data_IF_088884364256
#
_entry.id   IF_088884364256
#
_cell.length_a   1.000
_cell.length_b   1.000
_cell.length_c   1.000
_cell.angle_alpha   90.00
_cell.angle_beta   90.00
_cell.angle_gamma   90.00
#
_symmetry.space_group_name_H-M   'P 1'
#
loop_
_entity.id
_entity.type
_entity.pdbx_description
1 polymer ?
#
# COMPACT_ATOMS: atom_id res chain seq x y z
N UNK A 1 20.55 5.52 -48.99
CA UNK A 1 20.48 4.42 -47.79
C UNK A 1 20.72 5.13 -46.42
N UNK A 2 20.07 5.57 -45.29
CA UNK A 2 20.72 5.09 -44.30
C UNK A 2 19.32 5.79 -43.13
N UNK A 3 18.98 4.82 -43.01
CA UNK A 3 17.71 4.69 -41.78
C UNK A 3 17.56 5.01 -40.37
N UNK A 4 17.16 5.99 -40.24
CA UNK A 4 16.36 6.19 -39.08
C UNK A 4 16.07 5.59 -38.35
N UNK A 5 16.06 4.48 -36.82
CA UNK A 5 15.85 3.58 -35.73
C UNK A 5 14.72 4.70 -35.09
N UNK A 6 14.26 4.32 -34.57
CA UNK A 6 13.34 4.91 -33.71
C UNK A 6 13.65 4.32 -32.52
N UNK A 7 14.09 5.97 -31.78
CA UNK A 7 14.06 5.45 -29.68
C UNK A 7 12.98 4.67 -29.62
N UNK A 8 12.96 3.70 -28.91
CA UNK A 8 12.09 3.39 -27.97
C UNK A 8 12.44 3.44 -26.36
N UNK A 9 11.94 4.55 -26.06
CA UNK A 9 11.85 4.94 -24.59
C UNK A 9 11.72 3.08 -23.79
N UNK A 10 12.49 2.59 -23.25
CA UNK A 10 12.38 1.83 -22.60
C UNK A 10 12.66 1.67 -21.22
N UNK A 11 11.51 2.23 -20.17
CA UNK A 11 11.52 2.39 -18.79
C UNK A 11 12.35 1.18 -18.29
N UNK A 12 13.76 1.70 -17.94
CA UNK A 12 13.99 0.74 -17.36
C UNK A 12 14.18 1.04 -15.85
N UNK A 13 13.06 0.55 -15.14
CA UNK A 13 13.54 0.45 -13.85
C UNK A 13 14.39 -0.58 -13.18
N UNK A 14 15.70 0.19 -13.28
CA UNK A 14 16.84 -0.21 -13.55
C UNK A 14 17.61 -0.98 -12.06
N UNK A 15 17.51 -2.16 -11.89
CA UNK A 15 17.73 -3.15 -10.94
C UNK A 15 19.01 -2.99 -11.01
N UNK A 16 20.07 -2.45 -9.59
CA UNK A 16 21.24 -1.64 -10.17
C UNK A 16 22.41 -2.90 -10.21
N UNK A 17 22.87 -2.78 -11.21
CA UNK A 17 24.08 -3.64 -11.46
C UNK A 17 24.48 -4.74 -10.49
N UNK A 18 25.21 -5.81 -10.99
CA UNK A 18 25.43 -7.29 -10.41
C UNK A 18 26.45 -6.92 -9.10
N UNK A 19 27.26 -5.73 -9.27
CA UNK A 19 28.16 -5.66 -8.24
C UNK A 19 28.17 -5.61 -6.73
N UNK A 20 26.88 -5.05 -6.31
CA UNK A 20 26.36 -5.12 -4.63
C UNK A 20 25.68 -5.48 -4.20
N UNK A 21 25.48 -6.64 -4.52
CA UNK A 21 24.51 -8.28 -3.95
C UNK A 21 25.33 -8.78 -2.32
N UNK A 22 24.78 -9.22 -1.41
CA UNK A 22 23.62 -8.48 -1.32
C UNK A 22 23.62 -7.00 -0.50
N UNK A 23 22.09 -6.34 -1.19
CA UNK A 23 22.36 -4.63 -1.31
C UNK A 23 22.43 -4.43 0.25
N UNK A 24 23.48 -3.33 1.03
CA UNK A 24 23.14 -3.04 2.56
C UNK A 24 22.59 -1.79 2.45
N UNK A 25 21.64 -1.86 3.68
CA UNK A 25 20.81 -0.63 4.22
C UNK A 25 21.67 0.30 4.65
N UNK A 26 21.68 1.38 4.51
CA UNK A 26 22.91 2.53 5.64
C UNK A 26 21.91 3.14 6.68
N UNK A 27 20.30 2.95 6.07
CA UNK A 27 19.81 3.15 7.79
C UNK A 27 18.67 2.06 7.30
N UNK A 28 18.17 1.93 9.08
CA UNK A 28 16.67 0.99 9.17
C UNK A 28 15.52 1.84 8.00
N UNK A 29 14.48 1.05 7.53
CA UNK A 29 13.35 1.09 7.29
C UNK A 29 12.00 0.72 8.71
N UNK A 30 11.72 1.43 8.97
CA UNK A 30 10.80 1.52 10.27
C UNK A 30 9.22 0.97 10.13
N UNK A 31 8.47 0.59 10.89
CA UNK A 31 6.94 0.59 11.07
C UNK A 31 6.52 0.77 9.02
N UNK A 32 7.18 -0.50 8.46
CA UNK A 32 6.99 -1.25 7.06
C UNK A 32 5.38 -2.04 7.32
N UNK A 33 4.00 -1.26 6.63
CA UNK A 33 2.59 -1.72 7.37
C UNK A 33 2.30 -2.63 5.86
N UNK A 34 1.94 -4.06 6.27
CA UNK A 34 1.20 -4.77 5.47
C UNK A 34 -0.41 -5.13 5.83
N UNK A 35 -1.17 -5.15 4.98
CA UNK A 35 -3.05 -5.37 5.06
C UNK A 35 -3.49 -6.27 3.76
N UNK A 36 -4.54 -6.83 4.83
CA UNK A 36 -5.34 -7.68 3.33
C UNK A 36 -6.23 -7.43 4.40
N UNK A 37 -7.54 -7.12 3.66
CA UNK A 37 -8.77 -6.90 4.16
C UNK A 37 -9.61 -8.05 3.26
N UNK A 38 -10.22 -8.54 4.59
CA UNK A 38 -11.37 -9.58 4.19
C UNK A 38 -12.43 -9.31 3.38
N UNK A 39 -12.15 -9.10 2.01
CA UNK A 39 -13.14 -8.67 1.11
C UNK A 39 -14.23 -9.82 1.20
N UNK A 40 -15.33 -9.32 1.37
CA UNK A 40 -16.11 -11.07 1.01
C UNK A 40 -15.99 -12.52 1.27
N UNK A 41 -15.00 -12.37 2.60
CA UNK A 41 -14.43 -13.93 2.62
C UNK A 41 -13.67 -14.63 1.53
N UNK A 42 -13.35 -14.13 0.38
CA UNK A 42 -12.21 -14.10 -0.71
C UNK A 42 -10.71 -14.23 -0.01
N UNK A 43 -10.41 -13.26 0.58
CA UNK A 43 -9.34 -12.90 1.77
C UNK A 43 -9.15 -12.80 2.56
N UNK A 44 -8.23 -13.85 3.45
CA UNK A 44 -7.89 -13.89 5.05
C UNK A 44 -7.16 -12.40 5.16
N UNK A 45 -7.76 -12.05 6.46
CA UNK A 45 -7.68 -10.74 7.35
C UNK A 45 -6.20 -10.78 7.62
N UNK A 46 -5.31 -9.89 7.61
CA UNK A 46 -4.10 -9.74 8.51
C UNK A 46 -3.72 -8.16 8.21
N UNK A 47 -3.27 -8.14 9.44
CA UNK A 47 -2.25 -6.98 9.30
C UNK A 47 -1.15 -6.78 10.35
N UNK A 48 0.11 -6.51 9.71
CA UNK A 48 1.43 -6.09 10.36
C UNK A 48 2.33 -5.39 10.23
N UNK A 49 2.97 -5.22 10.90
CA UNK A 49 3.55 -3.67 10.87
C UNK A 49 5.13 -4.34 11.53
N UNK A 50 6.43 -3.84 10.50
CA UNK A 50 7.55 -4.75 10.73
C UNK A 50 8.66 -3.67 10.37
N UNK A 51 10.05 -3.42 11.08
CA UNK A 51 10.96 -3.05 11.17
C UNK A 51 11.86 -3.59 10.35
N UNK A 52 12.51 -3.07 9.11
CA UNK A 52 13.28 -4.02 8.15
C UNK A 52 14.70 -2.91 8.48
N UNK A 53 15.60 -3.79 9.28
CA UNK A 53 17.33 -3.28 9.51
C UNK A 53 18.24 -3.71 8.83
N UNK A 54 19.68 -3.93 8.46
CA UNK A 54 20.77 -3.91 7.96
C UNK A 54 20.83 -5.21 9.13
N UNK A 55 21.19 -6.39 8.83
CA UNK A 55 21.96 -7.57 9.48
C UNK A 55 23.17 -7.27 8.99
N UNK A 56 24.48 -7.32 9.70
CA UNK A 56 26.04 -6.89 9.37
C UNK A 56 26.66 -8.48 9.10
N UNK A 57 26.92 -8.12 7.75
CA UNK A 57 27.31 -9.15 7.31
C UNK A 57 28.63 -9.36 8.02
N UNK A 58 28.86 -10.54 8.58
CA UNK A 58 29.71 -10.72 9.48
C UNK A 58 30.95 -11.50 8.63
N UNK A 59 32.08 -11.77 9.37
CA UNK A 59 32.56 -12.71 8.18
C UNK A 59 32.89 -14.59 7.83
N UNK A 60 31.69 -14.80 8.50
CA UNK A 60 31.47 -15.97 8.80
C UNK A 60 29.91 -16.07 7.43
N UNK A 61 30.10 -17.30 6.65
CA UNK A 61 28.83 -17.33 5.89
C UNK A 61 27.40 -18.17 6.18
N UNK A 62 26.62 -17.52 6.87
CA UNK A 62 24.93 -17.67 7.32
C UNK A 62 24.73 -16.49 7.90
N UNK A 63 23.14 -16.41 7.81
CA UNK A 63 22.60 -15.89 6.34
C UNK A 63 21.92 -14.71 6.34
N UNK A 64 21.60 -14.11 5.12
CA UNK A 64 21.58 -13.08 4.80
C UNK A 64 20.34 -12.44 5.42
N UNK A 65 19.59 -13.49 6.01
CA UNK A 65 17.87 -12.94 6.73
C UNK A 65 17.90 -13.60 8.57
N UNK A 66 17.44 -12.63 9.46
CA UNK A 66 16.64 -13.09 10.57
C UNK A 66 15.52 -12.55 11.06
N UNK A 67 14.83 -13.36 10.83
CA UNK A 67 13.23 -13.17 11.39
C UNK A 67 13.35 -12.83 13.58
N UNK A 68 12.93 -12.08 13.95
CA UNK A 68 12.56 -11.89 14.96
C UNK A 68 10.69 -11.44 15.19
N UNK A 69 10.16 -12.49 15.83
CA UNK A 69 8.44 -11.86 16.28
C UNK A 69 8.91 -11.45 17.43
N UNK A 70 8.53 -9.98 17.80
CA UNK A 70 8.21 -9.48 19.08
C UNK A 70 6.71 -8.97 19.48
N UNK A 71 5.78 -9.65 18.53
CA UNK A 71 4.08 -9.35 19.19
C UNK A 71 4.54 -10.67 19.80
N UNK A 72 3.47 -10.40 21.19
CA UNK A 72 3.82 -11.42 22.50
C UNK A 72 2.49 -12.56 21.69
N UNK A 73 2.35 -13.87 22.33
CA UNK A 73 1.69 -14.72 21.58
C UNK A 73 0.29 -14.39 22.19
N UNK A 74 0.24 -13.93 23.44
CA UNK A 74 -1.31 -13.37 24.13
C UNK A 74 -1.61 -12.22 22.75
N UNK A 75 -1.68 -11.84 22.16
CA UNK A 75 -2.03 -11.02 21.15
C UNK A 75 -1.56 -11.68 19.77
N UNK A 76 -1.07 -12.31 19.28
CA UNK A 76 -0.74 -13.03 18.36
C UNK A 76 -0.51 -14.45 18.43
N UNK A 77 -1.13 -15.45 17.65
CA UNK A 77 -1.09 -16.62 17.80
C UNK A 77 0.44 -16.90 17.01
N UNK A 78 1.22 -18.14 18.02
CA UNK A 78 2.86 -17.85 17.55
C UNK A 78 2.69 -18.58 15.52
N UNK A 79 1.92 -19.41 15.60
CA UNK A 79 1.45 -19.26 14.21
C UNK A 79 1.48 -18.63 13.16
N UNK A 80 0.75 -17.54 13.22
CA UNK A 80 0.58 -16.53 12.63
C UNK A 80 1.98 -15.70 12.10
N UNK A 81 2.31 -15.33 13.50
CA UNK A 81 3.24 -14.76 13.52
C UNK A 81 4.73 -15.51 12.96
N UNK A 82 4.82 -17.00 12.77
CA UNK A 82 5.95 -17.49 11.87
C UNK A 82 5.88 -17.42 10.24
N UNK A 83 4.23 -17.28 10.34
CA UNK A 83 4.09 -17.49 8.78
C UNK A 83 4.01 -15.92 8.50
N UNK A 84 3.88 -15.33 9.06
CA UNK A 84 4.25 -13.95 8.59
C UNK A 84 6.01 -13.84 7.63
N UNK A 85 7.06 -14.46 8.80
CA UNK A 85 8.60 -14.19 8.62
C UNK A 85 8.70 -15.17 7.39
N UNK A 86 8.17 -16.37 7.63
CA UNK A 86 7.94 -17.60 6.21
C UNK A 86 7.28 -16.48 5.02
N UNK A 87 6.77 -15.98 5.16
CA UNK A 87 5.90 -14.70 3.71
C UNK A 87 7.35 -13.83 3.27
N UNK A 88 7.83 -13.25 4.61
CA UNK A 88 9.10 -13.06 4.04
C UNK A 88 10.31 -13.07 3.67
N UNK A 89 10.45 -14.29 3.69
CA UNK A 89 11.75 -15.18 3.08
C UNK A 89 11.39 -15.79 2.02
N UNK A 90 10.17 -15.83 1.69
CA UNK A 90 9.66 -16.48 0.99
C UNK A 90 9.97 -15.27 -0.62
N UNK A 91 9.59 -13.86 -0.42
CA UNK A 91 9.62 -13.51 -1.32
C UNK A 91 11.20 -12.63 -1.57
N UNK A 92 12.06 -12.57 -0.38
CA UNK A 92 13.42 -12.29 -0.88
C UNK A 92 13.88 -13.54 -1.43
N UNK A 93 13.62 -14.84 -1.66
CA UNK A 93 14.01 -15.88 -1.92
C UNK A 93 13.62 -16.11 -3.46
N UNK A 94 12.45 -15.31 -3.73
CA UNK A 94 11.77 -14.85 -5.06
C UNK A 94 12.62 -14.12 -5.73
N UNK A 95 13.18 -13.12 -4.93
CA UNK A 95 14.40 -12.38 -5.38
C UNK A 95 15.76 -12.59 -5.62
N UNK A 96 16.15 -13.67 -5.01
CA UNK A 96 17.24 -14.11 -5.21
C UNK A 96 18.12 -14.35 -6.41
N UNK A 97 19.35 -14.19 -6.51
CA UNK A 97 20.25 -14.49 -7.98
C UNK A 97 20.89 -14.99 -6.97
N UNK A 98 21.44 -16.39 -8.51
CA UNK A 98 22.60 -17.00 -7.90
C UNK A 98 22.12 -18.27 -6.02
N UNK A 99 21.16 -17.91 -4.97
CA UNK A 99 20.76 -18.36 -4.16
C UNK A 99 21.31 -17.16 -3.34
N UNK A 100 21.81 -16.28 -3.55
CA UNK A 100 22.14 -15.01 -2.70
C UNK A 100 20.57 -14.27 -2.78
N UNK A 101 20.64 -13.72 -1.58
CA UNK A 101 19.16 -12.81 -0.86
C UNK A 101 19.15 -11.40 -1.66
N UNK A 102 18.67 -10.57 -1.87
CA UNK A 102 18.91 -9.38 -2.24
C UNK A 102 19.45 -8.23 -1.42
N UNK A 103 19.13 -8.99 -0.41
CA UNK A 103 19.19 -7.39 1.16
C UNK A 103 20.07 -8.89 2.19
N UNK A 104 21.03 -8.38 2.82
CA UNK A 104 20.92 -8.77 4.25
C UNK A 104 20.04 -8.10 5.11
N UNK A 105 19.14 -8.61 5.96
CA UNK A 105 18.20 -8.22 6.78
C UNK A 105 17.92 -9.05 7.93
N UNK A 106 17.96 -8.16 9.28
CA UNK A 106 17.09 -8.15 10.29
C UNK A 106 15.36 -7.63 10.11
N UNK A 107 14.54 -8.74 9.99
CA UNK A 107 12.94 -8.45 10.09
C UNK A 107 12.49 -8.27 11.97
N UNK A 108 11.80 -7.35 11.94
CA UNK A 108 11.02 -7.14 13.48
C UNK A 108 10.00 -7.37 13.20
N UNK A 109 8.72 -7.93 13.28
CA UNK A 109 7.54 -7.82 13.74
C UNK A 109 7.41 -7.69 14.72
N UNK A 110 6.63 -5.90 14.70
CA UNK A 110 6.59 -5.27 15.76
C UNK A 110 5.11 -5.24 16.80
N UNK A 111 4.36 -5.19 15.58
CA UNK A 111 2.70 -5.46 15.83
C UNK A 111 1.95 -6.05 14.35
N UNK A 112 0.79 -7.11 15.40
CA UNK A 112 0.00 -7.62 14.29
C UNK A 112 -1.50 -7.37 14.78
N UNK A 113 -2.31 -7.61 13.94
CA UNK A 113 -3.72 -7.57 14.36
C UNK A 113 -4.47 -8.69 13.54
N UNK A 114 -4.82 -9.96 14.28
CA UNK A 114 -5.70 -10.99 13.54
C UNK A 114 -7.30 -11.13 14.15
N UNK A 115 -8.31 -11.48 13.22
CA UNK A 115 -9.56 -11.68 13.99
C UNK A 115 -9.70 -13.15 13.69
N UNK A 116 -10.56 -13.83 14.38
CA UNK A 116 -10.79 -15.19 14.57
C UNK A 116 -11.80 -15.52 13.36
N UNK A 117 -11.51 -16.35 12.83
CA UNK A 117 -12.43 -17.40 11.59
C UNK A 117 -12.26 -16.73 10.85
N UNK A 118 -11.28 -15.14 10.36
CA UNK A 118 -11.10 -14.28 9.43
C UNK A 118 -9.50 -14.46 8.85
N UNK A 119 -8.63 -14.24 10.06
CA UNK A 119 -7.10 -14.64 9.81
C UNK A 119 -6.93 -16.18 9.52
N UNK A 120 -5.18 -16.40 8.62
CA UNK A 120 -5.08 -17.73 8.62
C UNK A 120 -3.45 -17.75 8.16
N UNK A 121 -3.02 -18.59 8.45
CA UNK A 121 -1.15 -18.55 7.83
C UNK A 121 -1.09 -18.19 6.84
N UNK A 122 -1.78 -18.36 5.69
CA UNK A 122 -1.80 -18.02 4.06
C UNK A 122 -1.97 -16.36 4.13
N UNK A 123 -2.40 -15.84 5.02
CA UNK A 123 -2.80 -14.43 5.18
C UNK A 123 -1.76 -13.34 5.54
N UNK A 124 -0.92 -14.07 6.61
CA UNK A 124 0.20 -13.69 7.50
C UNK A 124 1.39 -13.88 6.57
N UNK A 125 1.61 -15.05 5.60
CA UNK A 125 2.27 -15.52 5.00
C UNK A 125 2.38 -13.79 3.44
N UNK A 126 1.41 -13.88 3.12
CA UNK A 126 0.93 -12.85 2.11
C UNK A 126 1.27 -11.38 2.43
N UNK A 127 0.84 -11.43 3.82
CA UNK A 127 1.23 -10.47 4.38
C UNK A 127 2.86 -9.71 4.51
N UNK A 128 3.42 -10.72 4.92
CA UNK A 128 4.96 -10.92 4.93
C UNK A 128 5.58 -10.31 3.71
N UNK A 129 4.76 -11.12 2.38
CA UNK A 129 5.56 -11.00 1.43
C UNK A 129 5.23 -9.54 0.74
N UNK A 130 3.90 -9.12 1.10
CA UNK A 130 3.48 -6.89 0.92
C UNK A 130 4.42 -6.24 1.78
N UNK A 131 4.92 -6.99 2.64
CA UNK A 131 5.46 -6.18 3.75
C UNK A 131 7.02 -5.60 3.34
N UNK A 132 7.96 -6.83 2.75
CA UNK A 132 8.74 -7.23 1.62
C UNK A 132 8.91 -5.98 0.15
N UNK A 133 7.88 -6.16 -0.53
CA UNK A 133 7.28 -5.23 -1.62
C UNK A 133 7.22 -3.63 -0.86
N UNK A 134 7.02 -3.07 -0.10
CA UNK A 134 6.62 -2.33 0.25
C UNK A 134 8.49 -1.50 0.70
N UNK A 135 9.32 -2.77 1.67
CA UNK A 135 10.15 -2.16 2.22
C UNK A 135 11.21 -2.04 0.79
N UNK A 136 11.26 -2.59 -0.07
CA UNK A 136 12.03 -2.59 -1.01
C UNK A 136 11.89 -1.27 -2.17
N UNK A 137 10.54 -0.57 -2.52
CA UNK A 137 10.47 0.03 -2.92
C UNK A 137 10.84 1.58 -2.05
N UNK A 138 10.61 1.98 -0.35
CA UNK A 138 11.29 2.68 0.23
C UNK A 138 12.60 2.69 0.08
N UNK A 139 13.23 1.71 -0.46
CA UNK A 139 14.50 1.62 -0.32
C UNK A 139 15.35 2.32 -1.28
N UNK A 140 14.35 2.12 -2.59
CA UNK A 140 15.25 2.19 -3.71
C UNK A 140 14.45 3.71 -3.99
N UNK A 141 13.29 4.26 -3.36
CA UNK A 141 13.04 5.88 -3.90
C UNK A 141 13.38 6.31 -2.78
N UNK A 142 14.01 5.78 -1.87
CA UNK A 142 14.69 6.65 -0.65
C UNK A 142 13.25 7.56 0.37
N UNK A 143 12.00 6.89 0.11
CA UNK A 143 11.28 7.52 1.54
C UNK A 143 10.82 6.67 2.20
N UNK A 144 10.10 7.08 3.32
CA UNK A 144 9.55 6.44 4.44
C UNK A 144 8.50 5.78 3.77
N UNK A 145 8.43 4.30 5.13
CA UNK A 145 7.17 3.39 4.32
C UNK A 145 5.80 4.03 4.98
N UNK A 146 4.74 3.60 3.67
CA UNK A 146 3.60 4.58 3.71
C UNK A 146 2.75 3.77 5.04
N UNK A 147 2.38 4.61 5.78
CA UNK A 147 1.49 4.49 7.35
C UNK A 147 0.41 3.91 6.67
N UNK A 148 0.03 2.43 6.88
CA UNK A 148 -1.11 1.66 6.79
C UNK A 148 -1.77 2.12 8.39
N UNK A 149 -2.48 2.99 8.48
CA UNK A 149 -3.29 2.74 9.80
C UNK A 149 -3.94 1.50 10.31
N UNK A 150 -3.83 0.49 11.23
CA UNK A 150 -4.56 -0.08 11.63
C UNK A 150 -4.30 0.44 13.57
N UNK A 151 -5.69 0.49 13.72
CA UNK A 151 -5.42 1.59 15.16
C UNK A 151 -5.19 0.39 16.31
N UNK A 152 -4.84 0.48 17.74
CA UNK A 152 -4.70 -0.11 18.37
C UNK A 152 -5.62 0.94 19.83
N UNK A 153 -6.26 1.02 20.73
CA UNK A 153 -6.95 1.95 20.76
C UNK A 153 -5.98 2.66 21.95
N UNK A 154 -6.38 4.43 21.79
CA UNK A 154 -5.93 4.96 22.95
C UNK A 154 -4.48 6.02 22.50
N UNK A 155 -4.49 7.25 21.29
CA UNK A 155 -4.10 8.30 21.68
C UNK A 155 -4.87 9.49 20.75
N UNK A 156 -5.33 10.48 21.48
CA UNK A 156 -5.71 11.66 21.48
C UNK A 156 -6.52 12.10 20.63
N UNK A 157 -7.81 12.62 20.63
CA UNK A 157 -8.76 12.79 19.95
C UNK A 157 -8.63 14.41 19.61
N UNK A 158 -8.65 14.23 18.20
CA UNK A 158 -9.19 15.34 17.78
C UNK A 158 -10.25 16.10 17.02
N UNK A 159 -10.45 16.82 18.20
CA UNK A 159 -12.15 17.42 18.01
C UNK A 159 -13.19 17.49 16.96
N UNK A 160 -14.28 16.84 16.37
CA UNK A 160 -15.10 16.40 15.95
C UNK A 160 -15.67 17.75 14.98
N UNK A 161 -15.51 17.94 13.81
CA UNK A 161 -16.34 18.47 12.62
C UNK A 161 -17.15 17.74 11.92
N UNK A 162 -18.25 17.34 12.28
CA UNK A 162 -19.13 16.78 11.52
C UNK A 162 -19.24 16.75 10.00
N UNK A 163 -17.91 15.99 9.25
CA UNK A 163 -18.08 15.94 8.18
C UNK A 163 -18.83 15.23 7.37
N UNK A 164 -19.15 15.65 6.38
CA UNK A 164 -20.46 14.86 5.68
C UNK A 164 -19.95 14.36 4.50
N UNK A 165 -20.48 12.74 4.20
CA UNK A 165 -20.10 12.07 3.01
C UNK A 165 -19.76 12.83 1.42
N UNK A 166 -18.53 12.66 1.04
CA UNK A 166 -18.26 13.29 -0.01
C UNK A 166 -19.09 11.78 -1.07
N UNK A 167 -19.63 12.25 -1.69
CA UNK A 167 -20.77 11.56 -2.76
C UNK A 167 -19.95 12.18 -4.29
N UNK A 168 -19.66 11.01 -5.21
CA UNK A 168 -19.61 10.83 -6.93
C UNK A 168 -18.42 11.78 -7.17
N UNK A 169 -17.40 11.91 -6.29
CA UNK A 169 -16.18 11.88 -6.95
C UNK A 169 -15.69 11.21 -8.55
N UNK A 170 -16.45 12.01 -9.42
CA UNK A 170 -16.01 11.49 -10.91
C UNK A 170 -14.52 11.99 -10.99
N UNK A 171 -13.65 10.85 -11.52
CA UNK A 171 -12.81 11.33 -12.60
C UNK A 171 -13.05 10.50 -13.56
N UNK A 172 -12.31 11.44 -15.19
CA UNK A 172 -11.99 11.03 -15.86
C UNK A 172 -10.79 11.56 -16.66
N UNK A 173 -10.19 10.19 -16.73
CA UNK A 173 -8.78 10.11 -17.10
C UNK A 173 -8.64 9.80 -18.58
N UNK A 174 -9.12 10.46 -20.05
CA UNK A 174 -9.61 10.02 -21.51
C UNK A 174 -8.18 10.61 -22.16
N UNK A 175 -7.26 9.99 -23.13
CA UNK A 175 -6.43 10.08 -23.58
C UNK A 175 -6.24 9.70 -25.00
N UNK A 176 -6.79 9.89 -25.80
CA UNK A 176 -6.64 9.21 -27.09
C UNK A 176 -5.06 9.90 -27.76
N UNK A 177 -4.24 9.34 -27.34
CA UNK A 177 -2.91 9.52 -27.87
C UNK A 177 -2.35 7.55 -28.20
N UNK A 178 -1.01 8.01 -28.93
CA UNK A 178 -0.65 6.33 -28.69
C UNK A 178 -0.03 5.36 -27.49
N UNK A 179 -0.68 5.76 -27.03
CA UNK A 179 -0.47 5.25 -25.60
C UNK A 179 -1.74 4.86 -24.93
N UNK A 180 -2.69 5.04 -25.67
CA UNK A 180 -4.31 4.39 -25.22
C UNK A 180 -4.47 4.93 -23.62
N UNK A 181 -4.70 6.11 -22.74
CA UNK A 181 -5.15 6.30 -21.34
C UNK A 181 -6.62 6.69 -21.70
N UNK A 182 -7.06 5.34 -20.69
CA UNK A 182 -8.73 5.15 -20.97
C UNK A 182 -8.92 4.75 -19.39
N UNK A 183 -9.58 5.78 -18.36
CA UNK A 183 -9.76 5.12 -16.93
C UNK A 183 -10.87 6.32 -17.01
N UNK A 184 -12.08 5.98 -16.32
CA UNK A 184 -13.08 6.82 -15.73
C UNK A 184 -13.74 5.81 -14.41
N UNK A 185 -13.85 6.99 -13.11
CA UNK A 185 -13.69 6.29 -12.13
C UNK A 185 -15.04 6.80 -11.37
N UNK A 186 -16.25 6.92 -10.38
CA UNK A 186 -16.65 7.18 -9.72
C UNK A 186 -17.09 6.52 -8.51
N UNK A 187 -16.35 7.44 -7.50
CA UNK A 187 -16.61 6.31 -6.12
C UNK A 187 -16.80 7.84 -4.92
N UNK A 188 -17.59 7.06 -3.48
CA UNK A 188 -17.60 8.06 -2.59
C UNK A 188 -17.19 7.57 -1.58
N UNK A 189 -16.83 8.96 -0.84
CA UNK A 189 -15.80 8.92 0.52
C UNK A 189 -16.48 8.88 1.07
N UNK A 190 -16.57 8.00 2.07
CA UNK A 190 -17.69 8.72 3.59
C UNK A 190 -16.51 8.02 4.57
N UNK A 191 -16.85 8.86 5.89
CA UNK A 191 -15.92 9.34 6.87
C UNK A 191 -16.34 8.14 7.31
N UNK A 192 -15.20 7.46 8.39
CA UNK A 192 -15.50 6.05 8.91
C UNK A 192 -15.47 6.70 10.17
N UNK A 193 -15.86 5.72 11.20
CA UNK A 193 -16.03 6.19 12.74
C UNK A 193 -14.78 6.85 13.33
N UNK A 194 -14.65 7.58 13.85
CA UNK A 194 -13.40 8.17 14.63
C UNK A 194 -12.46 7.20 15.77
N UNK A 195 -13.79 6.20 15.97
CA UNK A 195 -12.88 5.20 17.30
C UNK A 195 -13.13 3.89 16.49
N UNK A 196 -13.48 3.64 14.71
CA UNK A 196 -12.88 2.46 14.27
C UNK A 196 -11.64 2.52 13.85
N UNK A 197 -11.21 0.88 13.77
CA UNK A 197 -9.61 0.30 14.00
C UNK A 197 -9.00 0.62 12.74
N UNK A 198 -9.63 1.12 11.73
CA UNK A 198 -9.72 1.19 9.88
C UNK A 198 -9.51 3.20 9.67
N UNK A 199 -8.56 3.31 9.65
CA UNK A 199 -8.96 4.74 8.76
C UNK A 199 -8.48 5.00 7.31
N UNK A 200 -8.45 3.45 6.53
CA UNK A 200 -8.80 3.22 5.04
C UNK A 200 -9.42 1.91 5.33
N UNK A 201 -10.60 2.11 4.54
CA UNK A 201 -11.06 0.67 3.65
C UNK A 201 -11.91 1.20 2.44
N UNK A 202 -11.44 0.16 1.43
CA UNK A 202 -11.87 0.28 0.06
C UNK A 202 -12.77 -0.91 -0.12
N UNK A 203 -13.67 -0.45 -0.84
CA UNK A 203 -15.27 -1.18 -1.47
C UNK A 203 -15.36 -1.13 -2.97
N UNK A 204 -15.02 -2.37 -3.14
CA UNK A 204 -15.45 -2.38 -4.44
C UNK A 204 -17.14 -2.83 -4.96
N UNK A 205 -17.98 -2.13 -5.34
CA UNK A 205 -19.71 -2.19 -5.59
C UNK A 205 -19.72 -3.06 -7.37
N UNK A 206 -18.44 -3.49 -8.16
CA UNK A 206 -18.82 -3.72 -9.05
C UNK A 206 -18.16 -5.31 -9.18
N UNK A 207 -18.71 -5.99 -9.89
CA UNK A 207 -18.62 -7.27 -10.07
C UNK A 207 -17.13 -7.32 -11.04
N UNK A 208 -16.38 -8.61 -11.50
CA UNK A 208 -15.27 -8.94 -11.87
C UNK A 208 -15.29 -8.30 -13.73
N UNK A 209 -16.59 -9.02 -13.88
CA UNK A 209 -17.00 -8.49 -15.17
C UNK A 209 -17.83 -6.92 -15.85
N UNK A 210 -17.47 -6.20 -14.88
CA UNK A 210 -17.67 -4.54 -14.80
C UNK A 210 -16.13 -3.55 -14.47
N UNK A 211 -15.45 -4.52 -13.94
CA UNK A 211 -14.31 -3.77 -14.09
C UNK A 211 -13.18 -5.12 -13.41
N UNK A 212 -12.09 -5.65 -14.09
CA UNK A 212 -10.85 -6.62 -14.10
C UNK A 212 -10.68 -5.96 -12.82
N UNK A 213 -10.36 -7.39 -11.62
CA UNK A 213 -9.47 -6.90 -9.91
C UNK A 213 -8.23 -6.26 -10.17
N UNK A 214 -7.42 -6.62 -10.91
CA UNK A 214 -6.56 -6.20 -11.10
C UNK A 214 -6.31 -4.42 -11.14
N UNK A 215 -7.17 -3.97 -12.15
CA UNK A 215 -7.48 -2.67 -12.42
C UNK A 215 -8.41 -1.86 -11.06
N UNK A 216 -9.17 -2.31 -10.05
CA UNK A 216 -9.65 -2.34 -9.01
C UNK A 216 -8.36 -2.36 -8.01
N UNK A 217 -7.64 -2.72 -7.68
CA UNK A 217 -6.40 -3.11 -7.06
C UNK A 217 -5.50 -1.77 -7.48
N UNK A 218 -5.24 -1.94 -8.64
CA UNK A 218 -4.69 -0.51 -9.14
C UNK A 218 -4.95 0.94 -8.44
N UNK A 219 -6.58 0.95 -8.63
CA UNK A 219 -6.99 2.68 -8.14
C UNK A 219 -6.74 2.51 -6.65
N UNK A 220 -7.10 1.34 -5.60
CA UNK A 220 -6.97 1.23 -4.33
C UNK A 220 -5.22 1.68 -4.00
N UNK A 221 -4.51 1.02 -4.58
CA UNK A 221 -3.22 1.53 -4.67
C UNK A 221 -3.08 2.72 -4.81
N UNK A 222 -3.70 3.98 -5.79
CA UNK A 222 -3.43 5.03 -6.26
C UNK A 222 -4.25 6.26 -5.07
N UNK A 223 -5.45 5.75 -4.28
CA UNK A 223 -6.15 5.72 -3.34
C UNK A 223 -5.05 5.89 -2.63
N UNK A 224 -4.77 5.24 -1.76
CA UNK A 224 -3.55 4.66 -0.71
C UNK A 224 -2.04 5.88 -1.09
N UNK A 225 -1.59 5.78 -2.22
CA UNK A 225 -1.10 7.28 -2.38
C UNK A 225 -1.36 7.87 -2.06
N UNK A 226 -1.98 8.66 -2.50
CA UNK A 226 -2.93 10.16 -2.86
C UNK A 226 -3.23 10.22 -0.85
N UNK A 227 -3.74 9.47 -0.56
CA UNK A 227 -3.96 10.16 1.06
C UNK A 227 -3.14 9.84 1.73
N UNK A 228 -2.20 9.03 1.74
CA UNK A 228 -0.94 8.63 2.83
C UNK A 228 0.04 9.73 2.06
N UNK A 229 0.62 10.30 0.85
CA UNK A 229 1.27 11.26 0.36
C UNK A 229 1.01 12.84 0.67
N UNK A 230 0.09 13.20 1.08
CA UNK A 230 -0.33 14.14 1.56
C UNK A 230 0.51 14.35 2.80
N UNK A 231 1.85 14.40 2.70
CA UNK A 231 2.58 14.70 3.39
C UNK A 231 3.99 15.39 3.30
N UNK A 232 2.35 17.00 3.82
CA UNK A 232 3.25 18.02 4.50
C UNK A 232 3.35 18.15 5.67
N UNK A 233 3.08 16.61 6.38
CA UNK A 233 3.58 16.86 7.91
C UNK A 233 2.11 16.25 8.38
N UNK A 234 0.87 16.40 7.57
CA UNK A 234 -0.30 16.27 8.16
C UNK A 234 -1.29 14.99 7.53
N UNK A 235 -1.01 13.62 8.39
CA UNK A 235 -1.56 12.72 8.26
C UNK A 235 -2.88 12.89 7.27
N UNK A 236 -3.90 12.00 6.80
CA UNK A 236 -5.17 12.13 6.22
C UNK A 236 -6.15 12.46 7.62
N UNK A 237 -6.52 13.31 7.90
CA UNK A 237 -6.88 14.44 8.72
C UNK A 237 -8.33 13.29 9.62
N UNK A 238 -8.52 12.16 8.82
CA UNK A 238 -9.38 11.56 9.38
C UNK A 238 -9.56 10.27 8.38
N UNK A 239 -10.16 9.21 9.23
CA UNK A 239 -10.68 8.02 8.32
C UNK A 239 -11.18 7.88 7.14
N UNK A 240 -11.39 7.40 6.14
CA UNK A 240 -12.30 7.20 5.13
C UNK A 240 -12.66 6.28 4.49
N UNK A 241 -13.66 5.39 4.61
CA UNK A 241 -14.41 4.42 3.72
C UNK A 241 -14.32 5.03 2.21
N UNK A 242 -14.40 4.20 1.25
CA UNK A 242 -14.57 4.51 -0.30
C UNK A 242 -14.44 3.74 -0.75
N UNK A 243 -15.65 3.82 -1.55
CA UNK A 243 -16.82 2.91 -2.33
C UNK A 243 -16.69 2.94 -3.72
N UNK A 244 -16.27 2.47 -4.48
CA UNK A 244 -15.97 2.33 -6.18
C UNK A 244 -16.83 1.61 -6.48
N UNK A 245 -18.63 2.52 -6.90
CA UNK A 245 -19.70 2.25 -7.33
C UNK A 245 -20.03 2.17 -9.22
N UNK A 246 -18.46 2.81 -9.44
CA UNK A 246 -19.07 2.91 -11.24
C UNK A 246 -17.69 3.31 -11.35
N UNK A 247 -17.18 2.26 -12.93
CA UNK A 247 -16.14 2.88 -13.29
C UNK A 247 -16.23 2.26 -14.83
N UNK A 248 -15.48 2.55 -15.87
CA UNK A 248 -15.45 1.92 -17.17
C UNK A 248 -14.01 2.09 -17.50
N UNK A 249 -13.64 1.15 -18.39
CA UNK A 249 -12.38 0.54 -18.85
C UNK A 249 -12.37 -0.13 -20.58
N UNK A 250 -11.46 0.19 -20.94
CA UNK A 250 -10.82 -0.11 -22.20
C UNK A 250 -10.48 -1.29 -22.23
N UNK A 251 -10.50 -2.38 -23.07
CA UNK A 251 -9.29 -3.60 -23.69
C UNK A 251 -7.87 -3.22 -23.74
N UNK A 252 -8.23 -2.01 -24.49
CA UNK A 252 -6.67 -1.69 -25.17
C UNK A 252 -6.02 -0.69 -24.66
N UNK A 253 -7.30 0.07 -23.98
CA UNK A 253 -6.42 1.33 -23.21
C UNK A 253 -6.23 1.34 -22.05
N UNK A 254 -7.06 0.40 -21.50
CA UNK A 254 -7.17 0.56 -19.82
C UNK A 254 -5.73 -0.39 -19.42
N UNK A 255 -5.31 0.13 -18.20
CA UNK A 255 -3.75 -0.92 -18.00
C UNK A 255 -3.95 -0.11 -16.30
N UNK A 256 -2.88 -0.99 -15.35
CA UNK A 256 -3.23 -0.88 -13.88
C UNK A 256 -2.06 0.70 -13.42
N UNK A 257 -1.20 0.96 -14.05
CA UNK A 257 -1.20 2.22 -14.43
C UNK A 257 -1.87 3.34 -14.54
N UNK A 258 -3.03 3.82 -15.50
CA UNK A 258 -3.59 4.76 -15.70
C UNK A 258 -5.18 4.58 -14.44
N UNK A 259 -4.88 3.41 -14.15
CA UNK A 259 -6.23 3.11 -12.78
C UNK A 259 -5.76 3.78 -11.70
N UNK A 260 -4.28 3.41 -11.46
CA UNK A 260 -3.75 3.65 -10.48
C UNK A 260 -3.68 5.59 -10.48
N UNK A 261 -3.19 6.05 -11.42
CA UNK A 261 -3.69 7.64 -11.54
C UNK A 261 -4.60 7.68 -11.46
N UNK A 262 -5.76 7.34 -11.78
CA UNK A 262 -7.30 7.50 -11.62
C UNK A 262 -7.80 7.61 -10.01
N UNK A 263 -6.97 6.34 -9.36
CA UNK A 263 -7.32 6.82 -7.87
C UNK A 263 -6.58 7.77 -7.03
N UNK A 264 -5.44 8.06 -7.68
CA UNK A 264 -4.68 9.20 -6.78
C UNK A 264 -5.41 11.00 -7.40
N UNK A 265 -5.83 11.14 -8.49
CA UNK A 265 -6.34 12.07 -9.14
C UNK A 265 -8.34 12.27 -8.04
N UNK A 266 -8.70 11.04 -7.47
CA UNK A 266 -10.23 10.66 -7.18
C UNK A 266 -9.86 11.04 -5.31
N UNK A 267 -8.83 10.65 -5.04
CA UNK A 267 -8.73 10.75 -3.48
C UNK A 267 -8.10 12.21 -3.61
N UNK A 268 -7.32 13.37 -4.27
CA UNK A 268 -6.82 14.40 -4.43
C UNK A 268 -8.14 15.57 -4.11
N UNK A 269 -8.94 14.49 -5.42
CA UNK A 269 -10.31 15.91 -5.35
C UNK A 269 -11.42 15.72 -4.28
N UNK A 270 -11.55 14.63 -3.70
CA UNK A 270 -12.02 14.27 -1.90
C UNK A 270 -11.63 15.60 -1.28
N UNK A 271 -9.85 14.94 -1.01
CA UNK A 271 -9.28 15.99 -0.24
C UNK A 271 -9.86 17.97 -0.09
N UNK A 272 -9.36 18.23 -1.88
CA UNK A 272 -9.94 19.18 -1.62
C UNK A 272 -11.25 19.51 -1.60
N UNK A 273 -12.39 18.95 -1.80
CA UNK A 273 -14.05 19.16 -1.68
C UNK A 273 -13.95 18.84 -0.13
N UNK A 274 -13.20 18.58 0.79
CA UNK A 274 -13.06 18.46 2.04
C UNK A 274 -13.03 19.47 3.21
N UNK A 275 -11.89 20.23 2.10
CA UNK A 275 -11.20 21.29 3.09
C UNK A 275 -12.23 22.56 2.36
N UNK A 276 -12.93 22.44 1.29
CA UNK A 276 -13.79 23.63 1.02
C UNK A 276 -15.05 23.51 1.54
N UNK A 277 -15.74 22.35 2.34
CA UNK A 277 -16.58 22.26 3.43
C UNK A 277 -16.44 22.76 4.70
N UNK A 278 -15.13 22.85 5.14
CA UNK A 278 -14.83 23.12 6.60
C UNK A 278 -14.84 25.02 6.25
N UNK A 279 -15.03 26.14 5.61
CA UNK A 279 -13.96 26.98 5.37
C UNK A 279 -15.30 28.14 5.21
N UNK A 280 -16.13 28.63 6.53
CA UNK A 280 -16.82 29.87 6.64
C UNK A 280 -17.03 29.86 8.27
N UNK A 281 -15.68 30.52 8.53
CA UNK A 281 -16.18 30.91 9.91
C UNK A 281 -14.62 31.23 11.09
N UNK A 282 -14.00 32.97 10.26
CA UNK A 282 -13.49 33.28 10.69
C UNK A 282 -12.76 34.50 9.99
N UNK A 283 -14.07 35.76 10.35
CA UNK A 283 -13.69 37.05 9.66
C UNK A 283 -14.93 38.04 10.27
N UNK A 284 -15.45 38.41 11.71
CA UNK A 284 -13.99 39.17 12.55
C UNK A 284 -14.49 40.41 12.33
N UNK A 285 -15.73 41.61 12.78
CA UNK A 285 -15.75 42.86 13.50
C UNK A 285 -17.18 43.43 13.74
#
# INVERSE_FOLDING_TARGET
MAGREPMALIYHHGMPGVRDYPQQLDRPVRDVQAYLSSQGGVRPYAFAAADFEALPLGRDPAPPFEFVNEVPDTELPAELGAAFGEGVLARLRAWSYHGVLPYALRVRLRRAHWREGQSTETGFAAAGQQAVREFSDCFHDGSGPRRLVVGRPGARQHATGEVSAIRDVHVRLVKPTVCGHFAIATADFEPLPADGELLFEFALELSEERLPLDLAEAFERGLREELYAAGDGRLPVRAFRVRLHDARWSAVDSNEMIFQAAGRKAAAEALRRSHEGGGLGTAGR
#
